data_IF_746159838573
#
_entry.id   IF_746159838573
#
_cell.length_a   1.000
_cell.length_b   1.000
_cell.length_c   1.000
_cell.angle_alpha   90.00
_cell.angle_beta   90.00
_cell.angle_gamma   90.00
#
_symmetry.space_group_name_H-M   'P 1'
#
loop_
_entity.id
_entity.type
_entity.pdbx_description
1 polymer ?
#
# COMPACT_ATOMS: atom_id res chain seq x y z
N UNK A 1 -25.39 -2.61 55.27
CA UNK A 1 -26.83 -3.00 55.00
C UNK A 1 -27.48 -1.26 54.92
N UNK A 2 -28.77 -1.31 53.58
CA UNK A 2 -29.67 -0.50 54.14
C UNK A 2 -28.93 1.33 53.43
N UNK A 3 -28.05 1.26 52.26
CA UNK A 3 -27.82 2.56 51.86
C UNK A 3 -27.57 2.49 49.47
N UNK A 4 -27.48 0.86 49.43
CA UNK A 4 -27.76 0.90 47.87
C UNK A 4 -28.83 0.53 47.56
N UNK A 5 -30.02 0.50 48.04
CA UNK A 5 -31.60 -0.15 47.13
C UNK A 5 -32.03 1.18 46.47
N UNK A 6 -32.48 2.63 47.26
CA UNK A 6 -32.87 3.06 46.70
C UNK A 6 -31.78 4.29 45.38
N UNK A 7 -30.59 4.23 45.34
CA UNK A 7 -29.95 4.52 44.49
C UNK A 7 -29.88 3.54 43.12
N UNK A 8 -29.96 2.15 43.16
CA UNK A 8 -30.33 1.34 42.16
C UNK A 8 -31.77 1.44 41.89
N UNK A 9 -33.24 1.64 42.31
CA UNK A 9 -34.35 1.82 42.11
C UNK A 9 -34.33 3.29 41.27
N UNK A 10 -34.23 4.58 41.96
CA UNK A 10 -33.79 5.25 40.95
C UNK A 10 -33.13 5.73 39.65
N UNK A 11 -32.28 4.80 39.77
CA UNK A 11 -31.29 4.64 38.23
C UNK A 11 -32.14 3.46 36.88
N UNK A 12 -32.80 2.43 38.04
CA UNK A 12 -33.44 1.71 36.77
C UNK A 12 -34.85 2.06 36.60
N UNK A 13 -35.42 3.19 37.65
CA UNK A 13 -36.78 3.72 36.81
C UNK A 13 -36.05 5.19 35.97
N UNK A 14 -34.83 5.73 36.35
CA UNK A 14 -34.58 7.12 35.50
C UNK A 14 -34.10 6.45 33.95
N UNK A 15 -33.27 5.01 33.91
CA UNK A 15 -33.24 4.36 32.64
C UNK A 15 -34.41 3.98 31.98
N UNK A 16 -35.17 3.30 32.49
CA UNK A 16 -36.93 2.56 32.01
C UNK A 16 -37.33 4.30 31.41
N UNK A 17 -37.16 5.05 32.21
CA UNK A 17 -37.82 6.09 31.40
C UNK A 17 -37.57 6.93 30.25
N UNK A 18 -35.90 6.67 30.38
CA UNK A 18 -35.22 7.18 29.42
C UNK A 18 -35.52 6.54 28.16
N UNK A 19 -36.06 5.28 28.12
CA UNK A 19 -36.10 4.10 26.98
C UNK A 19 -36.74 4.23 26.45
N UNK A 20 -38.40 4.35 27.30
CA UNK A 20 -39.67 4.54 27.20
C UNK A 20 -40.10 5.79 26.58
N UNK A 21 -39.33 7.34 26.71
CA UNK A 21 -39.03 8.03 26.21
C UNK A 21 -38.60 8.21 24.88
N UNK A 22 -37.61 7.14 24.75
CA UNK A 22 -36.93 7.32 23.38
C UNK A 22 -37.89 6.66 22.80
N UNK A 23 -38.75 5.62 22.64
CA UNK A 23 -39.34 4.62 21.68
C UNK A 23 -40.44 5.90 21.49
N UNK A 24 -41.32 6.25 22.13
CA UNK A 24 -42.34 7.32 22.47
C UNK A 24 -42.03 8.32 20.65
N UNK A 25 -40.86 8.74 21.50
CA UNK A 25 -40.23 9.87 20.58
C UNK A 25 -39.56 9.41 18.97
N UNK A 26 -38.96 8.16 18.67
CA UNK A 26 -39.36 7.23 17.81
C UNK A 26 -40.55 6.97 17.14
N UNK A 27 -41.28 6.81 17.60
CA UNK A 27 -42.43 6.67 17.16
C UNK A 27 -43.41 7.86 16.75
N UNK A 28 -43.44 9.07 17.36
CA UNK A 28 -43.66 10.18 17.33
C UNK A 28 -43.09 10.64 15.92
N UNK A 29 -42.11 10.68 15.62
CA UNK A 29 -40.81 10.86 14.53
C UNK A 29 -41.63 10.06 13.55
N UNK A 30 -41.35 8.72 13.49
CA UNK A 30 -41.80 8.00 12.13
C UNK A 30 -43.03 7.26 12.06
N UNK A 31 -44.17 7.55 12.93
CA UNK A 31 -45.14 6.42 12.65
C UNK A 31 -46.08 7.33 11.92
N UNK A 32 -46.32 8.86 12.01
CA UNK A 32 -46.98 9.64 11.78
C UNK A 32 -46.63 10.00 10.22
N UNK A 33 -47.11 11.63 9.73
CA UNK A 33 -46.56 12.20 8.70
C UNK A 33 -45.25 12.77 9.24
N UNK A 34 -43.73 12.24 8.08
CA UNK A 34 -42.09 12.72 8.69
C UNK A 34 -42.38 13.65 8.57
N UNK A 35 -42.97 14.93 8.56
CA UNK A 35 -42.49 15.94 8.19
C UNK A 35 -42.14 16.72 9.44
N UNK A 36 -41.64 16.60 10.46
CA UNK A 36 -40.69 17.16 11.00
C UNK A 36 -39.32 16.57 10.70
N UNK A 37 -38.75 15.44 10.89
CA UNK A 37 -37.37 14.32 10.40
C UNK A 37 -37.62 15.08 9.05
N UNK A 38 -38.22 14.83 8.01
CA UNK A 38 -37.47 15.05 6.48
C UNK A 38 -37.78 16.83 6.64
N UNK A 39 -38.25 17.58 7.24
CA UNK A 39 -37.83 19.26 6.89
C UNK A 39 -36.28 19.22 7.96
N UNK A 40 -35.83 18.26 8.97
CA UNK A 40 -34.87 18.54 9.86
C UNK A 40 -33.86 17.66 8.78
N UNK A 41 -34.16 17.14 8.14
CA UNK A 41 -33.16 16.13 6.96
C UNK A 41 -33.27 17.01 5.63
N UNK A 42 -33.98 17.71 5.66
CA UNK A 42 -33.51 18.68 4.59
C UNK A 42 -33.21 20.11 4.48
N UNK A 43 -32.66 20.12 6.33
CA UNK A 43 -31.95 20.96 6.53
C UNK A 43 -30.69 21.24 5.94
N UNK A 44 -29.91 22.67 5.60
CA UNK A 44 -28.30 22.48 5.60
C UNK A 44 -27.20 21.38 6.41
N UNK A 45 -27.73 21.57 7.87
CA UNK A 45 -26.99 21.05 8.71
C UNK A 45 -27.51 19.14 8.54
N UNK A 46 -28.79 19.13 8.61
CA UNK A 46 -29.57 17.91 8.80
C UNK A 46 -28.87 17.07 7.36
N UNK A 47 -28.69 17.34 6.60
CA UNK A 47 -28.35 17.12 5.12
C UNK A 47 -26.16 16.49 5.57
N UNK A 48 -26.00 17.67 6.03
CA UNK A 48 -24.45 17.34 6.14
C UNK A 48 -24.50 16.42 6.99
N UNK A 49 -25.25 16.22 8.50
CA UNK A 49 -25.18 15.30 10.03
C UNK A 49 -25.22 14.20 8.95
N UNK A 50 -26.38 14.09 8.29
CA UNK A 50 -27.30 12.48 8.08
C UNK A 50 -25.94 12.10 6.71
N UNK A 51 -25.80 12.57 5.97
CA UNK A 51 -23.89 12.48 5.21
C UNK A 51 -23.07 11.82 5.58
N UNK A 52 -22.88 12.82 6.74
CA UNK A 52 -21.36 12.39 7.70
C UNK A 52 -21.46 11.27 8.86
N UNK A 53 -22.40 10.95 9.33
CA UNK A 53 -23.33 9.60 10.18
C UNK A 53 -23.27 8.71 9.14
N UNK A 54 -24.30 8.81 7.89
CA UNK A 54 -24.16 7.49 6.97
C UNK A 54 -22.88 7.20 6.23
N UNK A 55 -21.75 7.89 5.66
CA UNK A 55 -20.15 7.83 5.35
C UNK A 55 -19.34 7.36 6.89
N UNK A 56 -19.70 6.48 7.71
CA UNK A 56 -19.35 5.96 9.14
C UNK A 56 -18.45 6.89 9.58
N UNK A 57 -18.66 8.02 9.84
CA UNK A 57 -17.64 9.13 10.42
C UNK A 57 -16.74 9.46 9.46
N UNK A 58 -16.81 9.13 8.39
CA UNK A 58 -15.56 8.81 6.94
C UNK A 58 -14.27 8.08 7.27
N UNK A 59 -14.32 7.04 8.63
CA UNK A 59 -13.63 6.10 8.74
C UNK A 59 -13.15 5.13 7.82
N UNK A 60 -14.10 4.88 7.20
CA UNK A 60 -13.86 4.09 5.77
C UNK A 60 -12.93 4.66 4.48
N UNK A 61 -13.50 5.95 4.33
CA UNK A 61 -12.11 6.71 3.47
C UNK A 61 -10.83 7.16 4.31
N UNK A 62 -10.57 6.55 5.79
CA UNK A 62 -9.19 7.30 6.41
C UNK A 62 -8.70 5.97 6.27
N UNK A 63 -9.37 4.55 6.31
CA UNK A 63 -9.10 3.34 6.43
C UNK A 63 -8.32 3.28 4.93
N UNK A 64 -9.26 3.51 3.86
CA UNK A 64 -8.65 2.89 2.50
C UNK A 64 -7.23 4.18 1.68
N UNK A 65 -7.53 5.17 2.01
CA UNK A 65 -6.14 6.02 1.97
C UNK A 65 -5.00 6.17 3.20
N UNK A 66 -4.85 5.55 4.43
CA UNK A 66 -4.07 4.85 5.21
C UNK A 66 -3.65 3.45 5.11
N UNK A 67 -4.07 2.97 5.09
CA UNK A 67 -3.64 0.88 4.85
C UNK A 67 -4.05 0.81 3.42
N UNK A 68 -4.98 0.79 3.07
CA UNK A 68 -5.41 -0.08 1.80
C UNK A 68 -4.50 0.51 0.36
N UNK A 69 -4.46 1.59 0.06
CA UNK A 69 -3.93 2.56 -0.78
C UNK A 69 -2.55 2.14 -1.17
N UNK A 70 -1.87 2.63 -0.02
CA UNK A 70 -0.85 2.06 0.51
C UNK A 70 -0.30 0.69 0.12
N UNK A 71 -0.77 0.09 0.87
CA UNK A 71 -0.72 -1.49 0.18
C UNK A 71 -0.55 -1.69 -0.94
N UNK A 72 -1.61 -1.69 -1.47
CA UNK A 72 -1.85 -1.89 -3.07
C UNK A 72 -0.99 -1.45 -3.46
N UNK A 73 -0.15 -0.33 -3.54
CA UNK A 73 0.92 0.75 -4.08
C UNK A 73 2.20 -0.23 -3.68
N UNK A 74 1.90 -0.13 -2.91
CA UNK A 74 3.48 -1.34 -2.80
C UNK A 74 3.44 -2.71 -3.66
N UNK A 75 2.24 -3.35 -3.60
CA UNK A 75 1.95 -4.44 -4.33
C UNK A 75 2.21 -4.70 -5.61
N UNK A 76 1.70 -3.55 -5.96
CA UNK A 76 1.69 -2.88 -7.86
C UNK A 76 3.35 -2.58 -8.02
N UNK A 77 3.95 -1.64 -7.07
CA UNK A 77 5.27 -1.80 -7.57
C UNK A 77 6.19 -3.18 -7.46
N UNK A 78 6.09 -3.73 -6.44
CA UNK A 78 6.57 -5.54 -6.30
C UNK A 78 6.65 -6.55 -7.62
N UNK A 79 5.17 -5.92 -7.98
CA UNK A 79 4.40 -6.65 -9.03
C UNK A 79 5.67 -7.19 -10.51
N UNK A 80 6.60 -6.35 -10.53
CA UNK A 80 7.23 -6.92 -11.74
C UNK A 80 8.51 -7.25 -10.78
N UNK A 81 8.79 -8.15 -10.38
CA UNK A 81 9.72 -8.68 -9.32
C UNK A 81 11.50 -8.52 -9.21
N UNK A 82 11.78 -7.12 -8.63
CA UNK A 82 12.91 -6.28 -9.28
C UNK A 82 14.34 -7.07 -8.71
N UNK A 83 13.62 -8.37 -8.08
CA UNK A 83 14.45 -9.42 -7.44
C UNK A 83 15.11 -10.19 -8.87
N UNK A 84 14.18 -10.52 -9.01
CA UNK A 84 14.18 -11.53 -10.76
C UNK A 84 15.04 -10.86 -12.05
N UNK A 85 14.42 -9.73 -11.46
CA UNK A 85 15.29 -8.63 -12.69
C UNK A 85 16.90 -7.89 -12.49
N UNK A 86 17.15 -8.37 -11.17
CA UNK A 86 18.50 -8.39 -10.69
C UNK A 86 19.25 -9.50 -11.37
N UNK A 87 18.76 -10.98 -10.91
CA UNK A 87 19.31 -11.56 -11.17
C UNK A 87 19.41 -12.04 -12.83
N UNK A 88 18.88 -11.72 -13.54
CA UNK A 88 18.36 -11.65 -14.76
C UNK A 88 19.72 -10.87 -15.84
N UNK A 89 20.05 -9.85 -14.92
CA UNK A 89 21.06 -9.07 -15.59
C UNK A 89 22.62 -9.77 -15.82
N UNK A 90 22.71 -10.85 -14.83
CA UNK A 90 23.80 -11.76 -14.81
C UNK A 90 24.09 -12.66 -16.17
N UNK A 91 23.01 -13.39 -16.60
CA UNK A 91 22.80 -13.87 -17.61
C UNK A 91 22.85 -13.18 -18.73
N UNK A 92 22.12 -12.03 -18.83
CA UNK A 92 22.44 -11.26 -20.09
C UNK A 92 23.69 -10.29 -20.42
N UNK A 93 24.40 -10.18 -19.11
CA UNK A 93 26.19 -9.84 -19.40
C UNK A 93 27.21 -11.07 -19.93
N UNK A 94 26.40 -12.43 -19.20
CA UNK A 94 27.37 -13.20 -19.89
C UNK A 94 27.07 -13.68 -20.92
N UNK A 95 25.82 -13.50 -21.45
CA UNK A 95 25.69 -13.44 -23.43
C UNK A 95 26.48 -12.55 -23.83
N UNK A 96 26.36 -11.16 -23.41
CA UNK A 96 26.91 -10.40 -24.15
C UNK A 96 28.00 -10.13 -24.24
N UNK A 97 28.98 -10.47 -23.27
CA UNK A 97 29.96 -10.68 -23.25
C UNK A 97 30.69 -11.94 -24.08
N UNK A 98 30.39 -12.94 -23.95
CA UNK A 98 30.22 -14.30 -25.07
C UNK A 98 29.85 -13.58 -26.70
N UNK A 99 28.80 -13.11 -27.21
CA UNK A 99 28.90 -12.39 -28.53
C UNK A 99 30.01 -11.29 -28.57
N UNK A 100 30.70 -10.44 -27.88
CA UNK A 100 31.74 -9.30 -27.98
C UNK A 100 32.88 -10.61 -27.86
N UNK A 101 33.02 -11.41 -27.34
CA UNK A 101 34.29 -12.18 -27.80
C UNK A 101 34.19 -13.27 -28.76
N UNK A 102 33.08 -13.97 -28.75
CA UNK A 102 32.23 -14.55 -30.82
C UNK A 102 33.05 -13.58 -31.67
N UNK A 103 33.31 -12.14 -31.61
CA UNK A 103 32.98 -11.43 -32.58
C UNK A 103 34.56 -11.33 -32.96
N UNK A 104 35.53 -11.11 -32.15
CA UNK A 104 36.95 -11.68 -32.13
C UNK A 104 37.63 -12.61 -32.82
N UNK A 105 37.18 -13.71 -32.91
CA UNK A 105 37.35 -15.03 -33.88
C UNK A 105 36.64 -15.13 -34.95
N UNK A 106 37.52 -14.53 -35.75
CA UNK A 106 36.99 -13.70 -37.19
C UNK A 106 37.80 -14.98 -37.54
N UNK A 107 38.30 -15.88 -38.02
CA UNK A 107 39.40 -16.80 -38.66
C UNK A 107 40.31 -16.52 -39.73
N UNK A 108 40.59 -15.10 -39.23
CA UNK A 108 42.15 -14.87 -39.88
C UNK A 108 43.23 -15.03 -39.55
N UNK A 109 43.65 -15.26 -39.94
CA UNK A 109 45.33 -16.33 -39.33
C UNK A 109 46.15 -14.86 -38.96
N UNK A 110 45.55 -13.65 -39.42
CA UNK A 110 46.90 -12.57 -39.29
C UNK A 110 46.35 -11.90 -37.99
N UNK A 111 45.12 -12.37 -37.57
CA UNK A 111 44.86 -11.29 -36.68
C UNK A 111 45.16 -12.14 -35.18
N UNK A 112 45.28 -13.46 -35.43
CA UNK A 112 45.84 -14.42 -34.32
C UNK A 112 46.75 -13.98 -33.67
N UNK A 113 48.14 -13.85 -35.07
CA UNK A 113 49.33 -13.61 -34.89
C UNK A 113 49.69 -12.59 -34.59
N UNK A 114 49.14 -11.06 -34.75
CA UNK A 114 48.62 -10.12 -33.87
C UNK A 114 48.28 -10.15 -32.67
N UNK A 115 47.21 -10.82 -32.39
CA UNK A 115 46.78 -11.30 -30.77
C UNK A 115 47.61 -11.42 -29.87
N UNK A 116 48.70 -12.61 -30.45
CA UNK A 116 49.52 -13.44 -29.63
C UNK A 116 50.70 -12.30 -29.22
N UNK A 117 51.17 -11.80 -30.46
CA UNK A 117 51.84 -10.86 -30.65
C UNK A 117 52.17 -10.11 -29.02
N UNK A 118 50.73 -9.10 -29.08
CA UNK A 118 50.11 -8.35 -28.54
C UNK A 118 50.26 -9.00 -26.96
N UNK A 119 49.78 -9.78 -26.96
CA UNK A 119 49.45 -10.49 -25.44
C UNK A 119 51.07 -11.04 -25.60
N UNK A 120 51.76 -11.32 -26.03
CA UNK A 120 53.62 -11.21 -25.34
C UNK A 120 54.15 -10.22 -24.94
N UNK A 121 53.79 -9.38 -25.80
CA UNK A 121 54.36 -7.63 -25.23
C UNK A 121 53.52 -7.61 -23.80
N UNK A 122 52.34 -7.57 -23.47
CA UNK A 122 52.05 -7.23 -22.12
C UNK A 122 52.31 -8.09 -21.12
N UNK A 123 52.47 -9.66 -21.25
CA UNK A 123 52.94 -10.28 -20.59
C UNK A 123 54.33 -10.05 -19.79
N UNK A 124 55.21 -9.89 -20.91
CA UNK A 124 56.78 -9.11 -20.83
C UNK A 124 56.82 -7.95 -19.85
N UNK A 125 55.94 -6.87 -20.11
CA UNK A 125 55.84 -5.85 -19.68
C UNK A 125 55.37 -5.71 -17.85
N UNK A 126 54.25 -6.39 -17.55
CA UNK A 126 53.92 -6.71 -16.26
C UNK A 126 54.87 -7.42 -15.59
N UNK A 127 55.68 -8.25 -16.16
CA UNK A 127 56.54 -9.04 -15.92
C UNK A 127 57.66 -8.23 -15.16
N UNK A 128 58.20 -7.26 -16.02
CA UNK A 128 59.26 -6.34 -16.07
C UNK A 128 58.72 -5.15 -15.11
N UNK A 129 57.53 -4.65 -15.08
CA UNK A 129 56.81 -3.62 -14.30
C UNK A 129 56.61 -4.44 -12.42
N UNK A 130 56.54 -5.51 -12.52
CA UNK A 130 56.40 -6.19 -11.02
C UNK A 130 58.39 -6.90 -10.36
N UNK A 131 58.91 -7.32 -11.50
CA UNK A 131 60.39 -7.24 -11.23
C UNK A 131 61.44 -6.09 -11.00
N UNK A 132 61.09 -4.78 -11.44
CA UNK A 132 61.40 -3.26 -11.44
C UNK A 132 60.74 -2.91 -9.67
#
# INVERSE_FOLDING_TARGET
>A
GHAGGEAKHSLEIASGAIALAGILLAALLFLGKRRMATAIANSGPGRFLSAWWFAAWGFDWIYDKLFVKPYLAISHVLRSDPFDRTIGLIPRLVKGGHDTMSRTETGQLRWYAASIAVGAVLVLGAVVLVAV
#
